data_IF_143015874674
#
_entry.id   IF_143015874674
#
_cell.length_a   1.000
_cell.length_b   1.000
_cell.length_c   1.000
_cell.angle_alpha   90.00
_cell.angle_beta   90.00
_cell.angle_gamma   90.00
#
_symmetry.space_group_name_H-M   'P 1'
#
loop_
_entity.id
_entity.type
_entity.pdbx_description
1 polymer ?
#
# COMPACT_ATOMS: atom_id res chain seq x y z
N UNK A 1 60.82 -17.33 28.83
CA UNK A 1 59.97 -17.65 28.59
C UNK A 1 58.97 -17.02 28.00
N UNK A 2 58.63 -16.16 26.85
CA UNK A 2 57.27 -16.62 25.96
C UNK A 2 56.07 -15.23 26.70
N UNK A 3 55.92 -14.73 25.29
CA UNK A 3 55.76 -14.51 23.86
C UNK A 3 54.62 -13.92 23.22
N UNK A 4 54.81 -13.27 22.34
CA UNK A 4 53.38 -12.55 21.28
C UNK A 4 52.76 -11.11 22.18
N UNK A 5 52.78 -9.97 21.88
CA UNK A 5 52.82 -9.39 19.97
C UNK A 5 51.37 -10.08 19.53
N UNK A 6 50.65 -8.75 19.71
CA UNK A 6 49.68 -8.42 18.47
C UNK A 6 49.34 -6.78 18.57
N UNK A 7 49.36 -5.89 18.03
CA UNK A 7 48.88 -4.47 17.60
C UNK A 7 47.77 -4.70 17.12
N UNK A 8 46.57 -5.02 17.71
CA UNK A 8 45.18 -4.86 16.57
C UNK A 8 44.92 -3.31 16.22
N UNK A 9 44.92 -2.99 15.02
CA UNK A 9 45.06 -2.20 14.10
C UNK A 9 43.32 -2.22 13.78
N UNK A 10 42.51 -1.52 14.05
CA UNK A 10 41.19 -1.29 13.90
C UNK A 10 41.20 -0.21 12.78
N UNK A 11 41.50 -0.18 11.80
CA UNK A 11 41.18 0.50 10.13
C UNK A 11 39.33 0.45 10.23
N UNK A 12 38.80 1.04 10.64
CA UNK A 12 37.19 1.79 10.63
C UNK A 12 37.69 2.42 9.15
N UNK A 13 37.79 2.44 8.14
CA UNK A 13 37.90 2.88 6.60
C UNK A 13 36.82 2.00 6.61
N UNK A 14 35.44 2.79 6.56
CA UNK A 14 34.35 2.30 5.75
C UNK A 14 34.66 2.58 4.43
N UNK A 15 34.35 1.03 2.87
CA UNK A 15 34.73 1.25 1.97
C UNK A 15 33.81 2.28 1.55
N UNK A 16 34.25 3.08 0.87
CA UNK A 16 33.30 4.19 -0.21
C UNK A 16 33.91 2.83 -1.38
N UNK A 17 32.44 2.43 -1.40
CA UNK A 17 31.92 1.76 -2.68
C UNK A 17 32.10 2.29 -3.82
N UNK A 18 33.23 1.82 -4.92
CA UNK A 18 33.41 2.36 -6.09
C UNK A 18 32.12 2.28 -6.90
N UNK A 19 32.26 3.59 -7.54
CA UNK A 19 30.74 3.49 -8.64
C UNK A 19 31.14 2.67 -9.42
N UNK A 20 30.54 1.40 -9.27
CA UNK A 20 30.19 0.34 -10.41
C UNK A 20 29.13 0.50 -10.88
N UNK A 21 28.82 1.14 -12.02
CA UNK A 21 27.41 1.22 -12.47
C UNK A 21 27.61 -0.44 -13.23
N UNK A 22 26.87 -1.00 -13.00
CA UNK A 22 26.68 -2.48 -13.50
C UNK A 22 26.00 -3.28 -12.58
N UNK A 23 24.06 -3.25 -12.76
CA UNK A 23 23.39 -4.03 -11.98
C UNK A 23 22.02 -3.41 -12.06
N UNK A 24 21.35 -4.14 -13.42
CA UNK A 24 19.78 -3.24 -13.69
C UNK A 24 19.26 -1.89 -12.28
N UNK A 25 19.84 -0.99 -13.02
CA UNK A 25 19.09 0.82 -12.31
C UNK A 25 18.00 0.24 -13.13
N UNK A 26 16.97 -0.08 -12.50
CA UNK A 26 15.67 0.36 -12.36
C UNK A 26 15.56 1.84 -11.29
N UNK A 27 16.04 2.85 -11.63
CA UNK A 27 16.49 3.95 -11.46
C UNK A 27 14.95 4.61 -10.60
N UNK A 28 15.43 4.25 -8.89
CA UNK A 28 14.20 4.93 -8.38
C UNK A 28 15.41 6.36 -8.87
N UNK A 29 14.44 7.70 -8.74
CA UNK A 29 14.91 8.99 -9.11
C UNK A 29 15.85 9.72 -7.98
N UNK A 30 17.26 9.21 -8.16
CA UNK A 30 18.08 9.45 -6.78
C UNK A 30 18.02 10.80 -6.80
N UNK A 31 18.32 11.53 -7.88
CA UNK A 31 18.41 13.17 -7.83
C UNK A 31 17.05 14.35 -7.46
N UNK A 32 15.80 13.18 -8.04
CA UNK A 32 14.81 14.47 -7.04
C UNK A 32 14.31 13.82 -6.32
N UNK A 33 14.70 12.56 -5.52
CA UNK A 33 13.98 11.76 -4.54
C UNK A 33 15.23 11.63 -3.18
N UNK A 34 16.39 11.61 -3.49
CA UNK A 34 17.59 11.72 -2.76
C UNK A 34 17.96 10.25 -2.20
N UNK A 35 19.33 10.23 -1.45
CA UNK A 35 19.48 8.90 -1.07
C UNK A 35 18.51 8.62 -0.08
N UNK A 36 18.05 7.44 -0.32
CA UNK A 36 16.68 6.55 0.49
C UNK A 36 17.50 6.21 1.52
N UNK A 37 17.18 6.57 2.71
CA UNK A 37 17.84 5.42 4.69
C UNK A 37 16.94 4.24 4.07
N UNK A 38 17.01 3.09 3.97
CA UNK A 38 16.85 1.53 4.36
C UNK A 38 15.78 1.48 5.65
N UNK A 39 16.08 2.43 6.65
CA UNK A 39 15.26 2.46 7.56
C UNK A 39 13.77 3.55 7.04
N UNK A 40 13.75 4.04 6.22
CA UNK A 40 12.67 5.06 5.97
C UNK A 40 12.00 4.07 4.82
N UNK A 41 12.30 3.02 4.33
CA UNK A 41 11.72 2.10 3.61
C UNK A 41 10.84 0.75 4.43
N UNK A 42 11.56 0.82 5.28
CA UNK A 42 10.96 -0.73 6.04
C UNK A 42 9.90 -0.34 6.93
N UNK A 43 10.64 0.87 7.63
CA UNK A 43 9.25 1.15 8.73
C UNK A 43 8.29 2.41 8.41
N UNK A 44 7.08 2.25 8.49
CA UNK A 44 6.18 2.98 8.84
C UNK A 44 6.59 4.38 9.61
N UNK A 45 6.62 5.52 8.87
CA UNK A 45 6.98 7.05 9.67
C UNK A 45 5.97 7.24 10.85
N UNK A 46 4.61 6.89 10.85
CA UNK A 46 3.51 7.32 11.80
C UNK A 46 3.21 5.70 12.27
N UNK A 47 2.71 5.50 13.22
CA UNK A 47 2.26 4.45 13.60
C UNK A 47 1.11 4.03 12.96
N UNK A 48 0.10 5.12 12.43
CA UNK A 48 -1.08 4.42 12.02
C UNK A 48 -1.00 5.15 10.48
N UNK A 49 0.20 5.06 9.68
CA UNK A 49 0.52 5.21 8.46
C UNK A 49 -0.24 3.89 7.47
N UNK A 50 0.65 2.75 7.82
CA UNK A 50 -0.12 1.09 7.63
C UNK A 50 -1.62 0.80 7.86
N UNK A 51 -1.94 1.98 8.93
CA UNK A 51 -3.73 1.61 9.21
C UNK A 51 -4.46 2.33 8.21
N UNK A 52 -4.06 3.55 7.70
CA UNK A 52 -4.80 4.43 6.95
C UNK A 52 -4.70 3.60 5.79
N UNK A 53 -3.46 3.26 5.01
CA UNK A 53 -3.14 2.95 3.74
C UNK A 53 -4.35 1.62 3.42
N UNK A 54 -4.56 0.70 4.56
CA UNK A 54 -5.56 -0.35 4.49
C UNK A 54 -7.20 -0.35 5.02
N UNK A 55 -7.46 1.32 5.63
CA UNK A 55 -8.55 1.76 5.92
C UNK A 55 -9.69 0.70 5.38
N UNK A 56 -10.02 0.97 3.94
CA UNK A 56 -11.15 0.67 3.39
C UNK A 56 -11.08 -0.80 3.19
N UNK A 57 -10.05 -1.17 3.06
CA UNK A 57 -10.03 -2.97 2.81
C UNK A 57 -10.53 -3.38 4.22
N UNK A 58 -9.65 -2.80 4.99
CA UNK A 58 -10.09 -3.49 6.86
C UNK A 58 -11.49 -2.91 6.55
N UNK A 59 -12.31 -2.18 6.23
CA UNK A 59 -13.82 -1.63 6.84
C UNK A 59 -14.59 -2.26 5.62
N UNK A 60 -14.26 -2.55 4.78
CA UNK A 60 -14.97 -3.68 4.07
C UNK A 60 -14.92 -5.04 4.93
N UNK A 61 -13.63 -5.67 5.01
CA UNK A 61 -14.00 -6.89 5.64
C UNK A 61 -14.63 -7.00 7.11
N UNK A 62 -14.74 -6.12 8.06
CA UNK A 62 -15.54 -5.86 9.19
C UNK A 62 -16.73 -5.45 8.43
N UNK A 63 -17.09 -4.80 7.57
CA UNK A 63 -18.76 -4.98 6.73
C UNK A 63 -19.31 -6.20 6.79
N UNK A 64 -18.05 -7.01 5.92
CA UNK A 64 -18.69 -8.88 5.60
C UNK A 64 -18.82 -9.76 6.31
N UNK A 65 -17.58 -9.38 7.55
CA UNK A 65 -17.91 -10.25 8.30
C UNK A 65 -19.49 -9.70 9.31
N UNK A 66 -19.38 -8.71 9.32
CA UNK A 66 -20.50 -8.00 10.14
C UNK A 66 -21.95 -8.53 9.57
N UNK A 67 -22.09 -8.68 8.34
CA UNK A 67 -22.98 -9.03 7.74
C UNK A 67 -23.31 -10.81 7.52
N UNK A 68 -21.96 -11.20 7.45
CA UNK A 68 -22.36 -12.42 7.79
C UNK A 68 -22.82 -13.04 8.95
N UNK A 69 -22.25 -12.63 10.25
CA UNK A 69 -22.64 -12.70 11.43
C UNK A 69 -24.54 -12.02 11.27
N UNK A 70 -24.83 -11.17 10.89
CA UNK A 70 -26.55 -10.88 11.00
C UNK A 70 -27.66 -12.04 10.51
N UNK A 71 -27.23 -12.54 9.00
CA UNK A 71 -27.98 -12.46 8.35
C UNK A 71 -27.45 -13.83 7.69
N UNK A 72 -25.74 -13.99 7.78
CA UNK A 72 -25.21 -15.09 7.73
C UNK A 72 -24.56 -15.32 6.31
N UNK A 73 -24.36 -16.75 5.22
CA UNK A 73 -23.41 -16.87 4.61
C UNK A 73 -23.66 -16.22 2.77
N UNK A 74 -24.87 -16.43 2.85
CA UNK A 74 -25.37 -15.83 2.12
C UNK A 74 -25.74 -14.76 1.67
N UNK A 75 -25.91 -13.46 2.48
CA UNK A 75 -25.75 -11.89 2.07
C UNK A 75 -24.19 -11.62 2.01
N UNK A 76 -23.08 -11.39 2.23
CA UNK A 76 -21.79 -11.03 1.97
C UNK A 76 -21.67 -11.69 0.40
N UNK A 77 -22.23 -13.29 0.43
CA UNK A 77 -21.83 -13.90 -0.95
C UNK A 77 -22.95 -13.30 -1.98
N UNK A 78 -23.59 -12.41 -2.00
CA UNK A 78 -24.51 -12.08 -2.84
C UNK A 78 -24.14 -10.57 -3.13
N UNK A 79 -23.48 -10.14 -2.48
CA UNK A 79 -23.57 -8.37 -1.99
C UNK A 79 -21.85 -8.60 -2.73
N UNK A 80 -21.37 -9.71 -2.53
CA UNK A 80 -19.92 -9.23 -3.59
C UNK A 80 -20.44 -10.05 -5.61
N UNK A 81 -21.12 -10.89 -5.17
CA UNK A 81 -21.84 -11.14 -6.70
C UNK A 81 -21.80 -9.85 -7.08
N UNK A 82 -23.05 -8.95 -6.62
CA UNK A 82 -23.26 -7.85 -7.17
C UNK A 82 -22.25 -6.69 -7.76
N UNK A 83 -21.60 -6.57 -6.51
CA UNK A 83 -20.11 -5.71 -6.75
C UNK A 83 -19.25 -5.83 -7.48
N UNK A 84 -18.96 -7.86 -8.45
CA UNK A 84 -18.31 -7.93 -9.41
C UNK A 84 -19.60 -7.77 -10.41
N UNK A 85 -20.17 -7.93 -10.62
CA UNK A 85 -21.42 -7.67 -12.18
C UNK A 85 -21.43 -6.11 -12.44
N UNK A 86 -21.63 -5.35 -11.27
CA UNK A 86 -21.54 -3.69 -11.38
C UNK A 86 -20.17 -3.22 -12.00
N UNK A 87 -18.84 -3.68 -11.57
CA UNK A 87 -17.40 -3.87 -11.84
C UNK A 87 -17.35 -3.85 -13.84
N UNK A 88 -17.98 -5.26 -14.12
CA UNK A 88 -17.91 -5.92 -15.52
C UNK A 88 -18.58 -5.06 -16.16
N UNK A 89 -20.28 -4.16 -15.51
CA UNK A 89 -21.26 -3.88 -16.62
C UNK A 89 -20.32 -2.25 -16.83
N UNK A 90 -19.50 -1.92 -17.84
CA UNK A 90 -18.68 -0.46 -18.15
C UNK A 90 -20.21 0.32 -19.16
N UNK A 91 -19.97 1.52 -19.29
CA UNK A 91 -20.61 2.36 -20.51
C UNK A 91 -20.10 2.17 -21.38
N UNK A 92 -20.60 2.43 -22.46
CA UNK A 92 -20.22 2.56 -24.01
C UNK A 92 -18.91 2.94 -24.01
N UNK A 93 -18.09 2.21 -24.77
CA UNK A 93 -16.84 3.38 -24.74
C UNK A 93 -17.06 4.73 -25.77
N UNK A 94 -16.52 5.58 -25.20
CA UNK A 94 -16.54 6.92 -25.51
C UNK A 94 -17.36 7.42 -24.20
N UNK A 95 -18.51 7.24 -23.16
CA UNK A 95 -19.14 7.35 -22.24
C UNK A 95 -18.26 7.60 -21.11
N UNK A 96 -18.20 9.04 -20.51
CA UNK A 96 -17.28 8.57 -19.30
C UNK A 96 -18.22 7.97 -18.01
N UNK A 97 -17.56 6.86 -17.32
CA UNK A 97 -17.83 5.97 -16.11
C UNK A 97 -17.69 6.60 -14.89
N UNK A 98 -18.80 6.69 -14.14
CA UNK A 98 -18.69 6.83 -12.96
C UNK A 98 -18.97 6.04 -11.98
N UNK A 99 -18.56 5.68 -10.28
CA UNK A 99 -18.53 3.95 -9.77
C UNK A 99 -19.80 4.83 -8.76
N UNK A 100 -20.68 5.36 -9.01
CA UNK A 100 -21.92 5.40 -8.64
C UNK A 100 -22.59 4.13 -8.01
N UNK A 101 -22.19 3.08 -8.75
CA UNK A 101 -23.18 1.97 -8.66
C UNK A 101 -22.43 1.40 -7.56
N UNK A 102 -20.85 1.22 -7.80
CA UNK A 102 -20.13 0.67 -6.60
C UNK A 102 -20.35 0.87 -5.51
N UNK A 103 -20.11 2.55 -5.53
CA UNK A 103 -20.40 3.32 -3.84
C UNK A 103 -21.45 3.27 -3.39
N UNK A 104 -22.96 3.13 -4.27
CA UNK A 104 -24.17 2.71 -3.19
C UNK A 104 -23.94 1.34 -2.59
N UNK A 105 -23.34 0.42 -3.54
CA UNK A 105 -23.09 -0.76 -2.40
C UNK A 105 -22.55 -1.15 -2.07
N UNK A 106 -21.27 -0.37 -1.42
CA UNK A 106 -20.33 -0.02 -0.31
C UNK A 106 -21.21 0.75 0.99
N UNK A 107 -22.07 1.38 0.69
CA UNK A 107 -22.52 2.48 1.31
C UNK A 107 -21.99 3.70 1.37
N UNK A 108 -21.04 4.16 0.86
CA UNK A 108 -20.43 5.48 0.65
C UNK A 108 -21.07 6.59 0.31
N UNK A 109 -22.06 6.30 -0.42
CA UNK A 109 -23.39 7.41 -0.71
C UNK A 109 -23.70 7.95 0.01
N UNK A 110 -23.74 7.75 1.57
CA UNK A 110 -23.77 8.57 2.38
C UNK A 110 -22.93 9.43 3.01
N UNK A 111 -21.68 9.73 2.73
CA UNK A 111 -20.53 10.05 3.03
C UNK A 111 -19.92 10.91 2.09
N UNK A 112 -19.07 12.32 2.37
CA UNK A 112 -18.51 13.00 1.59
C UNK A 112 -17.08 12.66 1.85
N UNK A 113 -16.08 12.24 1.21
CA UNK A 113 -14.84 12.20 1.71
C UNK A 113 -14.03 13.49 0.65
N UNK A 114 -12.95 13.18 1.27
CA UNK A 114 -11.87 14.31 0.35
C UNK A 114 -11.84 14.06 -1.32
N UNK A 115 -12.06 12.91 -1.59
CA UNK A 115 -12.27 12.59 -2.75
C UNK A 115 -13.39 13.35 -3.89
N UNK A 116 -14.32 13.73 -3.28
CA UNK A 116 -15.42 13.94 -3.61
C UNK A 116 -14.66 15.19 -4.17
N UNK A 117 -14.34 16.51 -3.50
CA UNK A 117 -14.32 17.53 -3.20
C UNK A 117 -12.88 17.93 -4.30
N UNK A 118 -11.89 17.12 -4.05
CA UNK A 118 -10.63 17.28 -4.97
C UNK A 118 -10.22 16.01 -6.17
N UNK A 119 -11.56 15.33 -6.50
CA UNK A 119 -11.51 14.83 -7.91
C UNK A 119 -11.00 15.48 -9.23
#
# INVERSE_FOLDING_TARGET
QDSRGAASLLKDSIPITDFSASGSFEGHDLLRRGFTSVRSELLPSHPLELSEKNFQLNQDKTNFATLRNIQGLHAPLKLQMELRAVKQAQRLPFLHSSNMAVDTLRGNDECIGFEDILN
#
